data_IF_489935454101
#
_entry.id   IF_489935454101
#
_cell.length_a   1.000
_cell.length_b   1.000
_cell.length_c   1.000
_cell.angle_alpha   90.00
_cell.angle_beta   90.00
_cell.angle_gamma   90.00
#
_symmetry.space_group_name_H-M   'P 1'
#
loop_
_entity.id
_entity.type
_entity.pdbx_description
1 polymer ?
#
# COMPACT_ATOMS: atom_id res chain seq x y z
N UNK A 1 4.66 10.52 -4.85
CA UNK A 1 4.20 10.86 -3.94
C UNK A 1 3.53 9.31 -3.58
N UNK A 2 4.41 9.27 -1.91
CA UNK A 2 3.43 8.31 -1.71
C UNK A 2 3.05 8.69 0.31
N UNK A 3 1.41 8.10 0.89
CA UNK A 3 1.36 8.59 1.94
C UNK A 3 0.33 7.72 2.48
N UNK A 4 0.33 7.78 3.68
CA UNK A 4 -0.62 6.73 4.24
C UNK A 4 -2.21 8.17 4.76
N UNK A 5 -3.06 6.93 5.00
CA UNK A 5 -4.24 7.33 5.55
C UNK A 5 -4.97 6.71 6.22
N UNK A 6 -5.41 7.01 7.49
CA UNK A 6 -5.77 6.43 8.80
C UNK A 6 -7.43 6.47 7.85
N UNK A 7 -8.64 5.36 7.82
CA UNK A 7 -9.95 5.66 7.77
C UNK A 7 -10.25 5.99 8.95
N UNK A 8 -11.04 6.89 9.68
CA UNK A 8 -12.06 6.56 10.93
C UNK A 8 -12.72 5.35 10.89
N UNK A 9 -12.48 5.02 12.08
CA UNK A 9 -12.99 3.59 13.06
C UNK A 9 -14.48 3.41 12.29
N UNK A 10 -14.81 2.90 11.22
CA UNK A 10 -16.22 1.95 11.21
C UNK A 10 -16.25 0.88 11.89
N UNK A 11 -17.20 0.77 12.73
CA UNK A 11 -17.37 -0.17 13.69
C UNK A 11 -17.40 -1.61 13.39
N UNK A 12 -16.65 -2.30 12.48
CA UNK A 12 -16.75 -3.20 11.84
C UNK A 12 -15.17 -3.89 10.97
N UNK A 13 -14.49 -3.17 11.10
CA UNK A 13 -13.29 -3.49 10.53
C UNK A 13 -11.81 -2.26 11.44
N UNK A 14 -11.61 -2.90 12.98
CA UNK A 14 -10.13 -2.44 12.88
C UNK A 14 -9.03 -2.03 11.94
N UNK A 15 -8.59 -1.05 12.04
CA UNK A 15 -7.14 -0.83 11.11
C UNK A 15 -7.33 -0.99 9.60
N UNK A 16 -8.09 -0.09 9.03
CA UNK A 16 -8.21 0.48 7.57
C UNK A 16 -7.44 1.56 6.89
N UNK A 17 -6.13 0.34 7.39
CA UNK A 17 -4.86 1.91 6.78
C UNK A 17 -4.88 1.91 5.51
N UNK A 18 -5.20 2.92 4.43
CA UNK A 18 -4.90 3.03 3.13
C UNK A 18 -3.45 3.95 2.71
N UNK A 19 -2.51 2.72 1.91
CA UNK A 19 -1.22 3.66 1.16
C UNK A 19 -1.62 3.90 0.15
N UNK A 20 -1.34 5.31 -0.08
CA UNK A 20 -1.78 5.75 -1.62
C UNK A 20 -0.29 6.10 -2.21
N UNK A 21 0.10 5.71 -3.68
CA UNK A 21 0.96 6.24 -4.24
C UNK A 21 0.84 6.69 -5.54
N UNK A 22 0.84 8.07 -5.72
CA UNK A 22 1.09 8.78 -7.31
C UNK A 22 2.49 8.17 -7.81
N UNK A 23 2.45 8.05 -8.64
CA UNK A 23 3.49 8.81 -9.94
C UNK A 23 3.31 9.79 -10.96
N UNK A 24 3.65 11.18 -10.44
CA UNK A 24 3.41 12.40 -11.41
C UNK A 24 4.37 12.49 -12.47
N UNK A 25 5.17 11.37 -13.14
CA UNK A 25 5.77 11.02 -14.22
C UNK A 25 5.65 10.71 -15.13
N UNK A 26 4.98 10.89 -16.24
CA UNK A 26 4.99 10.20 -17.67
C UNK A 26 5.55 9.13 -17.22
N UNK A 27 6.66 8.93 -17.20
CA UNK A 27 7.09 7.76 -17.00
C UNK A 27 7.44 6.76 -16.82
N UNK A 28 7.86 5.45 -16.33
CA UNK A 28 7.78 4.65 -15.62
C UNK A 28 8.75 4.39 -14.50
N UNK A 29 8.40 5.03 -12.73
CA UNK A 29 9.33 4.75 -11.96
C UNK A 29 9.02 3.57 -10.91
N UNK A 30 10.57 3.42 -10.61
CA UNK A 30 10.71 2.19 -9.49
C UNK A 30 10.58 3.45 -8.45
N UNK A 31 10.04 3.00 -7.19
CA UNK A 31 9.92 3.98 -5.74
C UNK A 31 10.37 2.55 -4.56
N UNK A 32 10.72 2.87 -3.62
CA UNK A 32 10.99 2.22 -2.69
C UNK A 32 10.59 2.86 -1.34
N UNK A 33 9.65 2.24 -0.42
CA UNK A 33 8.86 2.75 0.66
C UNK A 33 9.11 1.70 2.05
N UNK A 34 9.65 2.64 2.61
CA UNK A 34 9.74 2.38 3.97
C UNK A 34 8.55 2.08 4.82
N UNK A 35 8.86 0.83 4.87
CA UNK A 35 6.99 0.37 5.50
C UNK A 35 7.20 -0.64 6.53
N UNK A 36 8.41 -0.46 7.07
CA UNK A 36 9.30 -1.22 8.51
C UNK A 36 8.03 -1.58 9.50
N UNK A 37 7.63 -0.16 9.85
CA UNK A 37 6.11 0.07 10.63
C UNK A 37 4.89 -1.08 10.45
N UNK A 38 4.83 -1.79 9.12
CA UNK A 38 3.94 -2.48 8.88
C UNK A 38 4.18 -4.23 8.64
N UNK A 39 5.32 -3.99 9.00
CA UNK A 39 5.74 -5.52 8.73
C UNK A 39 4.84 -6.52 9.03
N UNK A 40 4.59 -7.75 8.41
CA UNK A 40 3.84 -8.54 8.87
C UNK A 40 2.22 -8.09 8.07
N UNK A 41 1.74 -7.15 7.73
CA UNK A 41 0.90 -6.47 6.82
C UNK A 41 0.86 -6.87 5.27
N UNK A 42 -0.66 -7.48 4.53
CA UNK A 42 -0.38 -7.32 3.24
C UNK A 42 -0.99 -5.97 2.46
N UNK A 43 -0.49 -5.81 1.74
CA UNK A 43 -1.02 -4.79 0.99
C UNK A 43 -1.82 -5.20 -0.55
N UNK A 44 -3.21 -4.99 0.11
CA UNK A 44 -4.54 -5.36 -0.79
C UNK A 44 -5.09 -4.20 -1.63
N UNK A 45 -4.91 -4.62 -3.22
CA UNK A 45 -5.20 -3.51 -3.75
C UNK A 45 -6.75 -3.23 -3.99
N UNK A 46 -6.91 -2.32 -4.01
CA UNK A 46 -8.51 -1.47 -3.36
C UNK A 46 -9.50 -1.98 -4.84
N UNK A 47 -9.01 -1.83 -6.03
CA UNK A 47 -9.91 -1.73 -7.22
C UNK A 47 -10.04 -2.73 -7.84
N UNK A 48 -9.35 -3.77 -7.55
CA UNK A 48 -9.23 -5.38 -8.19
C UNK A 48 -8.85 -6.67 -6.75
N UNK A 49 -8.60 -6.10 -5.55
CA UNK A 49 -8.50 -7.06 -4.68
C UNK A 49 -7.46 -7.73 -4.72
N UNK A 50 -6.61 -7.58 -5.49
CA UNK A 50 -5.39 -8.11 -5.47
C UNK A 50 -4.03 -8.06 -4.76
N UNK A 51 -3.93 -9.14 -3.87
CA UNK A 51 -2.83 -9.20 -2.96
C UNK A 51 -1.72 -9.13 -3.30
N UNK A 52 -0.72 -8.01 -2.80
CA UNK A 52 0.38 -7.98 -3.00
C UNK A 52 1.47 -8.63 -1.81
N UNK A 53 2.63 -9.28 -2.13
CA UNK A 53 3.42 -9.85 -1.25
C UNK A 53 3.25 -8.71 0.56
N UNK A 54 4.01 -9.76 1.61
CA UNK A 54 3.63 -9.46 2.87
C UNK A 54 5.19 -8.00 2.73
N UNK A 55 4.95 -6.97 3.61
CA UNK A 55 5.69 -6.08 3.91
C UNK A 55 6.67 -6.62 5.22
N UNK A 56 7.98 -7.03 4.66
CA UNK A 56 9.15 -7.13 5.35
C UNK A 56 9.81 -6.08 5.90
N UNK A 57 10.97 -6.55 6.65
CA UNK A 57 12.19 -5.32 7.27
C UNK A 57 12.72 -4.63 5.85
N UNK A 58 12.71 -5.16 5.07
CA UNK A 58 13.06 -4.19 3.67
C UNK A 58 12.60 -2.72 3.12
N UNK A 59 13.42 -2.33 2.39
CA UNK A 59 12.13 -1.31 1.53
C UNK A 59 11.37 -2.01 0.60
N UNK A 60 10.09 -1.85 0.82
CA UNK A 60 8.77 -2.07 -0.40
C UNK A 60 9.29 -1.66 -1.48
N UNK A 61 9.64 -2.53 -2.47
CA UNK A 61 9.68 -2.03 -3.93
C UNK A 61 8.65 -1.79 -4.51
N UNK A 62 7.67 -0.04 -5.45
CA UNK A 62 7.00 -0.80 -6.19
C UNK A 62 7.33 -0.18 -7.38
N UNK A 63 6.75 -0.81 -8.61
CA UNK A 63 7.29 0.23 -9.87
C UNK A 63 5.27 0.63 -10.35
N UNK A 64 5.35 2.00 -10.96
CA UNK A 64 4.42 2.36 -11.10
C UNK A 64 4.69 2.65 -12.88
N UNK A 65 3.72 2.28 -13.63
CA UNK A 65 3.56 3.28 -14.58
C UNK A 65 3.46 4.37 -14.67
N UNK A 66 3.80 5.34 -16.30
CA UNK A 66 3.26 6.68 -16.35
C UNK A 66 2.46 7.02 -15.65
N UNK A 67 2.20 7.84 -14.83
CA UNK A 67 1.06 8.83 -14.57
C UNK A 67 -0.13 7.36 -13.61
N UNK A 68 0.42 6.31 -13.82
CA UNK A 68 -0.06 5.45 -12.49
C UNK A 68 -0.16 5.62 -10.95
N UNK A 69 -1.06 5.24 -10.60
CA UNK A 69 -1.36 4.92 -8.76
C UNK A 69 -1.85 3.77 -8.57
N UNK A 70 -1.74 3.71 -6.80
CA UNK A 70 -2.21 2.63 -6.64
C UNK A 70 -2.24 2.77 -5.34
N UNK A 71 -3.81 2.44 -4.69
CA UNK A 71 -4.29 1.92 -3.26
C UNK A 71 -3.94 1.21 -2.69
N UNK A 72 -3.56 1.10 -1.77
CA UNK A 72 -3.61 -0.61 -1.00
C UNK A 72 -4.75 -0.21 0.03
N UNK A 73 -5.16 -1.21 0.52
CA UNK A 73 -5.44 -1.32 2.07
C UNK A 73 -4.32 -2.66 2.53
N UNK A 74 -3.93 -1.89 3.97
CA UNK A 74 -3.03 -2.90 4.80
C UNK A 74 -3.29 -3.79 5.59
N UNK A 75 -3.77 -5.00 5.09
CA UNK A 75 -4.32 -5.67 6.06
C UNK A 75 -3.28 -6.69 6.67
N UNK A 76 -3.82 -6.71 8.46
CA UNK A 76 -3.16 -7.97 9.00
C UNK A 76 -3.85 -8.99 8.33
N UNK A 77 -2.96 -10.30 8.27
CA UNK A 77 -3.16 -11.31 7.74
C UNK A 77 -3.95 -11.85 9.75
N UNK A 78 -5.50 -12.23 9.60
CA UNK A 78 -6.36 -12.77 10.62
C UNK A 78 -5.72 -14.08 10.64
N UNK A 79 -4.76 -14.93 11.38
CA UNK A 79 -4.72 -16.11 11.51
C UNK A 79 -6.12 -16.61 12.02
#
# INVERSE_FOLDING_TARGET
LAFLREAPMTEKSGDDLVLCVHNFSRFAQPTELDLSRFCGRHPVELFGGVRFPAIGELPYLLTLAGHGFYWFRLRREVA
#
